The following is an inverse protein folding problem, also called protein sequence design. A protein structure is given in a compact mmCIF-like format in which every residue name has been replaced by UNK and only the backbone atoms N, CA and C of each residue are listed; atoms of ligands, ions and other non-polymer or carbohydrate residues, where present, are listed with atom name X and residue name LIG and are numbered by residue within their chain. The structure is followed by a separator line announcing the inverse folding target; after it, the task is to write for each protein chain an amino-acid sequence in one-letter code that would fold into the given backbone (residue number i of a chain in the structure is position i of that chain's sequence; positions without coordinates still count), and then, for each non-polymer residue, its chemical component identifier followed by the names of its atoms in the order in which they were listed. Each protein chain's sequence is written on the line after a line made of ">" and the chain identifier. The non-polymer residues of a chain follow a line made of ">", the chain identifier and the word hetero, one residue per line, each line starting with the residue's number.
data_IF_441444659751
#
_entry.id   IF_441444659751
#
_cell.length_a   1.000
_cell.length_b   1.000
_cell.length_c   1.000
_cell.angle_alpha   90.00
_cell.angle_beta   90.00
_cell.angle_gamma   90.00
#
_symmetry.space_group_name_H-M   'P 1'
#
loop_
_entity.id
_entity.type
_entity.pdbx_description
1 polymer ?
#
# COMPACT_ATOMS: atom_id res chain seq x y z
N UNK A 1 -5.39 -8.43 10.44
CA UNK A 1 -4.80 -7.86 9.16
C UNK A 1 -3.91 -8.72 8.59
N UNK A 2 -3.33 -8.63 7.70
CA UNK A 2 -2.39 -9.99 7.26
C UNK A 2 -0.95 -8.57 6.24
N UNK A 3 0.06 -9.37 6.67
CA UNK A 3 1.57 -8.25 5.62
C UNK A 3 1.93 -9.07 4.77
N UNK A 4 2.34 -9.12 3.97
CA UNK A 4 2.75 -9.83 2.10
C UNK A 4 4.16 -9.05 2.06
N UNK A 5 5.11 -9.07 2.53
CA UNK A 5 6.53 -8.44 2.33
C UNK A 5 6.68 -8.75 0.94
N UNK A 6 6.75 -7.85 -0.35
CA UNK A 6 7.50 -8.10 -1.53
C UNK A 6 8.75 -8.25 -1.49
N UNK A 7 9.42 -8.94 -2.61
CA UNK A 7 10.87 -9.35 -2.51
C UNK A 7 11.45 -8.15 -2.45
N UNK A 8 12.95 -7.80 -1.81
CA UNK A 8 13.67 -6.54 -1.70
C UNK A 8 14.46 -6.88 -2.78
N UNK A 9 14.28 -5.43 -3.30
CA UNK A 9 15.30 -5.51 -4.00
C UNK A 9 17.02 -4.36 -3.28
N UNK A 10 16.70 -3.50 -2.59
CA UNK A 10 17.60 -2.97 -1.42
C UNK A 10 17.51 -3.11 -0.10
N UNK A 11 18.61 -2.81 0.62
CA UNK A 11 18.43 -2.94 2.04
C UNK A 11 17.88 -1.66 2.92
N UNK A 12 17.29 -0.67 2.00
CA UNK A 12 16.96 0.18 2.93
C UNK A 12 15.49 0.06 2.32
N UNK A 13 14.66 -0.23 1.33
CA UNK A 13 13.34 0.21 0.96
C UNK A 13 12.97 -1.07 1.46
N UNK A 14 11.71 -1.35 2.01
CA UNK A 14 11.08 -2.84 1.62
C UNK A 14 9.54 -2.81 1.90
N UNK A 15 8.74 -2.49 0.71
CA UNK A 15 7.88 -2.46 0.03
C UNK A 15 6.44 -3.79 0.72
N UNK A 16 5.31 -3.43 1.81
CA UNK A 16 4.18 -4.54 1.96
C UNK A 16 2.86 -4.36 0.72
N UNK A 17 2.53 -5.01 0.88
CA UNK A 17 0.96 -5.28 0.61
C UNK A 17 0.37 -5.80 1.68
N UNK A 18 -0.38 -4.96 2.48
CA UNK A 18 -1.61 -5.72 3.00
C UNK A 18 -2.60 -5.62 3.37
N UNK A 19 -3.04 -6.55 3.83
CA UNK A 19 -4.42 -6.82 3.80
C UNK A 19 -5.37 -6.59 4.93
N UNK A 20 -6.55 -5.78 4.88
CA UNK A 20 -7.40 -5.26 6.32
C UNK A 20 -8.86 -6.05 5.64
N UNK A 21 -9.41 -7.27 6.28
CA UNK A 21 -9.98 -7.79 6.47
C UNK A 21 -11.06 -7.99 7.60
N UNK A 22 -12.07 -6.67 7.53
CA UNK A 22 -13.25 -6.39 8.22
C UNK A 22 -14.18 -6.99 9.07
N UNK A 23 -14.10 -7.45 9.81
CA UNK A 23 -15.57 -8.22 10.77
C UNK A 23 -16.63 -8.90 9.95
N UNK A 24 -16.88 -9.68 10.05
CA UNK A 24 -18.63 -9.63 8.98
C UNK A 24 -19.70 -9.05 9.81
N UNK A 25 -20.51 -8.71 8.72
CA UNK A 25 -21.45 -7.51 8.68
C UNK A 25 -20.74 -5.90 8.63
N UNK A 26 -19.48 -5.55 8.80
CA UNK A 26 -19.15 -4.10 8.59
C UNK A 26 -19.57 -3.90 7.35
N UNK A 27 -20.00 -2.68 7.01
CA UNK A 27 -20.42 -2.21 5.51
C UNK A 27 -19.00 -1.43 5.26
N UNK A 28 -18.32 -1.64 4.08
CA UNK A 28 -17.39 -0.48 3.79
C UNK A 28 -17.68 0.95 4.00
N UNK A 29 -19.04 1.24 3.29
CA UNK A 29 -19.69 2.94 3.83
C UNK A 29 -19.62 3.43 5.40
N UNK A 30 -19.55 2.56 6.23
CA UNK A 30 -18.72 2.51 8.18
C UNK A 30 -17.67 3.05 8.42
N UNK A 31 -16.78 2.14 7.32
CA UNK A 31 -15.13 2.22 7.51
C UNK A 31 -15.31 3.83 6.93
N UNK A 32 -15.81 4.12 5.82
CA UNK A 32 -15.16 5.37 4.91
C UNK A 32 -15.52 6.03 6.23
N UNK A 33 -16.72 6.17 6.50
CA UNK A 33 -17.15 7.25 7.47
C UNK A 33 -16.06 7.55 8.89
N UNK A 34 -15.27 6.37 9.09
CA UNK A 34 -14.49 6.17 10.33
C UNK A 34 -13.46 7.01 9.86
N UNK A 35 -12.79 6.76 8.63
CA UNK A 35 -11.97 7.73 8.27
C UNK A 35 -11.82 8.60 7.86
N UNK A 36 -13.08 9.56 8.04
CA UNK A 36 -13.05 10.71 7.48
C UNK A 36 -13.47 11.54 9.01
N UNK A 37 -13.74 10.57 10.35
CA UNK A 37 -14.64 11.30 11.46
C UNK A 37 -13.00 10.83 12.26
N UNK A 38 -12.15 9.90 12.37
CA UNK A 38 -11.06 10.17 12.83
C UNK A 38 -9.63 9.73 12.16
N UNK A 39 -9.37 11.46 12.12
CA UNK A 39 -7.61 11.41 11.24
C UNK A 39 -6.80 10.65 11.58
N UNK A 40 -6.61 10.56 12.91
CA UNK A 40 -5.58 9.28 13.21
C UNK A 40 -5.86 7.97 13.01
N UNK A 41 -6.81 7.34 12.61
CA UNK A 41 -7.33 5.89 12.67
C UNK A 41 -6.26 5.23 11.43
N UNK A 42 -5.88 5.71 10.05
CA UNK A 42 -5.35 5.70 9.06
C UNK A 42 -3.78 5.57 9.51
N UNK A 43 -3.18 6.38 9.80
CA UNK A 43 -1.88 6.69 11.27
C UNK A 43 -1.61 5.34 12.33
N UNK A 44 -3.24 5.01 12.63
CA UNK A 44 -2.60 4.09 13.86
C UNK A 44 -2.58 2.60 13.49
N UNK A 45 -3.43 2.13 12.05
CA UNK A 45 -3.31 1.43 11.08
C UNK A 45 -2.48 1.09 10.40
N UNK A 46 -1.24 2.06 10.42
CA UNK A 46 0.02 2.40 9.76
C UNK A 46 1.25 2.00 10.67
N UNK A 47 0.78 2.60 11.67
CA UNK A 47 1.66 2.68 12.90
C UNK A 47 2.02 1.59 13.48
N UNK A 48 0.99 0.72 13.64
CA UNK A 48 1.35 -0.90 13.51
C UNK A 48 2.37 -1.43 13.57
N UNK A 49 3.36 -1.33 13.78
CA UNK A 49 4.46 -1.95 13.35
C UNK A 49 4.77 -3.41 14.47
N UNK A 50 4.21 -3.62 15.65
CA UNK A 50 4.14 -5.38 16.06
C UNK A 50 3.24 -6.20 14.75
N UNK A 51 4.34 -6.75 14.10
CA UNK A 51 3.99 -7.61 13.22
C UNK A 51 4.48 -9.11 13.73
N UNK A 52 3.96 -10.20 13.77
CA UNK A 52 4.32 -11.99 14.57
C UNK A 52 4.54 -12.12 13.04
N UNK A 53 5.15 -13.09 12.86
CA UNK A 53 5.72 -14.56 11.79
C UNK A 53 4.84 -15.11 12.28
N UNK A 54 3.43 -15.65 11.62
CA UNK A 54 3.21 -17.10 11.76
C UNK A 54 3.00 -17.94 10.71
N UNK A 55 2.65 -19.16 10.55
CA UNK A 55 2.15 -20.02 9.81
C UNK A 55 0.58 -19.46 9.60
N UNK A 56 0.13 -19.10 8.76
CA UNK A 56 -1.10 -19.35 8.67
C UNK A 56 -2.03 -19.81 7.56
N UNK A 57 -3.21 -20.25 7.41
CA UNK A 57 -3.93 -20.66 6.17
C UNK A 57 -4.61 -19.52 5.92
N UNK A 58 -4.07 -19.24 4.11
CA UNK A 58 -4.37 -18.36 3.83
C UNK A 58 -5.47 -18.29 2.48
N UNK A 59 -6.57 -18.17 2.20
CA UNK A 59 -7.60 -17.53 1.02
C UNK A 59 -7.39 -16.51 0.90
N UNK A 60 -6.94 -15.85 -0.21
CA UNK A 60 -7.14 -14.78 -0.80
C UNK A 60 -7.33 -14.68 -2.54
N UNK A 61 -8.56 -14.13 -3.29
CA UNK A 61 -8.46 -14.31 -4.26
C UNK A 61 -7.48 -13.47 -5.51
N UNK A 62 -6.97 -14.34 -6.47
CA UNK A 62 -6.33 -12.97 -7.03
C UNK A 62 -7.00 -12.46 -8.55
N UNK A 63 -6.72 -11.12 -7.64
CA UNK A 63 -7.20 -9.59 -8.54
C UNK A 63 -6.32 -8.98 -9.36
N UNK A 64 -6.61 -8.36 -10.62
CA UNK A 64 -6.02 -7.09 -11.07
C UNK A 64 -7.41 -6.20 -11.33
N UNK A 65 -6.47 -4.99 -11.32
CA UNK A 65 -7.65 -3.76 -11.66
C UNK A 65 -6.38 -2.80 -11.61
N UNK A 66 -7.20 -1.88 -12.69
CA UNK A 66 -6.70 -0.65 -13.33
C UNK A 66 -7.92 0.19 -13.44
N UNK A 67 -7.77 1.45 -12.86
CA UNK A 67 -8.99 2.45 -12.98
C UNK A 67 -8.28 4.18 -13.47
N UNK A 68 -8.47 4.73 -13.66
CA UNK A 68 -8.08 5.64 -14.24
C UNK A 68 -9.89 7.12 -13.26
N UNK A 69 -8.59 8.26 -12.63
CA UNK A 69 -9.95 8.90 -12.37
C UNK A 69 -9.21 10.40 -12.39
N UNK A 70 -10.67 11.45 -12.83
CA UNK A 70 -10.21 12.58 -13.12
C UNK A 70 -10.71 13.81 -11.76
N UNK A 71 -9.55 14.14 -11.41
CA UNK A 71 -9.57 14.79 -9.57
C UNK A 71 -9.80 15.97 -9.46
N UNK A 72 -10.01 16.51 -10.41
CA UNK A 72 -9.96 18.08 -10.68
C UNK A 72 -11.13 18.71 -9.61
N UNK A 73 -12.24 18.01 -9.87
CA UNK A 73 -13.54 18.32 -9.17
C UNK A 73 -13.55 18.23 -7.54
N UNK A 74 -13.25 16.62 -7.19
CA UNK A 74 -12.58 16.46 -5.90
C UNK A 74 -12.03 17.47 -5.18
N UNK A 75 -10.75 17.94 -6.02
CA UNK A 75 -9.51 18.64 -5.52
C UNK A 75 -9.96 20.12 -4.87
N UNK A 76 -10.55 20.09 -5.67
CA UNK A 76 -11.45 21.86 -5.98
C UNK A 76 -12.65 21.96 -4.75
N UNK A 77 -13.28 20.31 -4.15
CA UNK A 77 -14.32 20.26 -3.39
C UNK A 77 -13.08 20.15 -1.66
N UNK A 78 -12.06 19.55 -2.01
CA UNK A 78 -10.50 19.65 -1.36
C UNK A 78 -10.05 21.14 -1.06
N UNK A 79 -10.84 22.28 -1.58
CA UNK A 79 -10.31 23.77 -1.39
C UNK A 79 -8.70 24.11 -2.49
N UNK A 80 -8.26 23.12 -3.46
CA UNK A 80 -7.56 22.75 -4.17
C UNK A 80 -8.20 23.85 -5.43
N UNK A 81 -8.71 25.17 -5.30
CA UNK A 81 -9.26 25.85 -6.61
C UNK A 81 -8.10 26.19 -7.20
N UNK A 82 -7.26 27.41 -7.07
CA UNK A 82 -6.40 28.06 -7.30
C UNK A 82 -5.49 27.41 -8.82
N UNK A 83 -5.22 25.79 -8.21
CA UNK A 83 -4.54 24.90 -9.18
C UNK A 83 -5.29 25.11 -10.47
N UNK A 84 -6.52 24.89 -10.51
CA UNK A 84 -7.58 24.80 -11.63
C UNK A 84 -8.38 25.50 -12.27
N UNK A 85 -7.83 27.39 -11.72
CA UNK A 85 -8.26 28.63 -12.16
C UNK A 85 -7.36 29.20 -13.08
N UNK A 86 -7.58 29.16 -14.62
CA UNK A 86 -6.71 29.80 -15.26
C UNK A 86 -6.25 31.21 -15.13
N UNK A 87 -7.19 32.33 -14.14
CA UNK A 87 -6.67 33.33 -13.88
C UNK A 87 -5.85 33.75 -12.42
N UNK A 88 -6.03 32.67 -11.50
CA UNK A 88 -5.31 32.46 -10.43
C UNK A 88 -4.15 31.46 -10.22
N UNK A 89 -4.27 30.21 -11.45
CA UNK A 89 -3.00 29.10 -11.37
C UNK A 89 -1.42 29.75 -11.30
N UNK A 90 -1.01 29.84 -9.92
CA UNK A 90 0.44 30.36 -10.47
C UNK A 90 1.19 28.98 -10.34
N UNK A 91 1.12 28.30 -11.68
CA UNK A 91 2.63 27.29 -11.85
C UNK A 91 3.90 27.67 -12.26
N UNK A 92 4.52 29.14 -11.97
CA UNK A 92 5.62 29.38 -12.33
C UNK A 92 6.70 28.90 -11.67
N UNK A 93 6.86 27.81 -11.08
CA UNK A 93 7.92 27.49 -10.50
C UNK A 93 7.71 25.43 -11.17
N UNK A 94 7.49 25.45 -11.45
CA UNK A 94 7.30 24.05 -12.71
C UNK A 94 7.61 24.45 -14.27
N UNK A 95 6.97 25.58 -14.67
CA UNK A 95 7.21 25.88 -16.05
C UNK A 95 8.46 26.62 -16.07
N UNK A 96 9.67 25.29 -15.99
CA UNK A 96 11.22 25.87 -17.54
C UNK A 96 10.68 25.20 -18.30
N UNK A 97 11.06 25.75 -19.53
CA UNK A 97 10.90 24.61 -20.54
C UNK A 97 12.40 23.51 -20.74
N UNK A 98 12.14 22.76 -20.16
CA UNK A 98 13.54 21.40 -20.76
C UNK A 98 12.78 20.33 -20.95
N UNK A 99 13.01 19.91 -22.31
CA UNK A 99 12.70 18.91 -23.21
C UNK A 99 13.57 17.95 -23.17
N UNK A 100 13.18 16.48 -22.18
CA UNK A 100 13.69 15.59 -21.84
C UNK A 100 13.19 14.10 -22.26
N UNK A 101 13.86 13.61 -23.36
CA UNK A 101 13.77 12.18 -24.36
C UNK A 101 14.50 11.40 -23.84
N UNK A 102 13.23 10.20 -23.03
CA UNK A 102 14.39 9.01 -22.48
C UNK A 102 13.62 7.93 -23.42
N UNK A 103 15.07 6.88 -23.49
CA UNK A 103 15.25 5.75 -24.33
C UNK A 103 16.27 4.75 -23.44
N UNK A 104 15.79 3.64 -23.21
CA UNK A 104 16.43 2.69 -23.24
C UNK A 104 17.13 1.31 -22.53
N UNK A 105 16.34 0.24 -21.53
CA UNK A 105 16.61 -0.97 -21.07
C UNK A 105 17.99 -1.55 -20.88
N UNK A 106 17.87 -2.28 -20.07
CA UNK A 106 18.32 -3.83 -20.20
C UNK A 106 18.00 -4.55 -18.84
N UNK A 107 18.03 -5.86 -19.10
CA UNK A 107 17.44 -7.15 -18.12
C UNK A 107 18.61 -8.17 -17.16
N UNK A 108 18.42 -8.76 -15.89
CA UNK A 108 18.97 -10.39 -15.31
C UNK A 108 19.03 -11.13 -14.65
N UNK A 109 18.90 -12.35 -15.22
CA UNK A 109 18.50 -13.49 -14.79
C UNK A 109 17.99 -14.04 -13.08
N UNK A 110 17.32 -15.07 -12.90
CA UNK A 110 17.10 -15.97 -11.95
C UNK A 110 17.72 -17.03 -11.46
N UNK A 111 17.91 -17.45 -10.87
CA UNK A 111 18.31 -18.41 -10.00
C UNK A 111 18.04 -19.11 -8.83
N UNK A 112 17.17 -20.09 -8.96
CA UNK A 112 16.30 -20.89 -7.54
C UNK A 112 16.89 -21.97 -7.18
N UNK A 113 17.35 -22.56 -6.03
CA UNK A 113 18.00 -23.43 -5.33
C UNK A 113 16.58 -24.00 -4.11
N UNK A 114 16.00 -25.18 -3.92
CA UNK A 114 14.61 -25.77 -3.17
C UNK A 114 15.57 -26.59 -2.17
N UNK A 115 14.83 -26.02 -0.95
CA UNK A 115 15.42 -27.55 0.14
C UNK A 115 14.25 -27.36 0.79
N UNK A 116 13.40 -28.43 1.35
CA UNK A 116 12.42 -28.86 2.35
C UNK A 116 12.48 -28.91 3.61
N UNK A 117 11.65 -28.59 4.22
CA UNK A 117 12.26 -29.54 6.05
C UNK A 117 10.34 -29.53 5.89
N UNK A 118 9.72 -30.76 6.48
CA UNK A 118 9.04 -30.97 6.76
C UNK A 118 8.74 -30.64 8.74
N UNK A 119 7.97 -29.14 8.85
CA UNK A 119 7.43 -28.85 10.72
C UNK A 119 6.28 -29.00 10.70
N UNK A 120 5.78 -30.09 11.91
CA UNK A 120 4.81 -30.25 12.44
C UNK A 120 3.53 -29.02 12.70
N UNK A 121 2.59 -29.50 12.16
CA UNK A 121 1.60 -28.20 12.33
C UNK A 121 0.90 -27.56 13.66
N UNK A 122 1.09 -26.58 14.33
CA UNK A 122 0.39 -25.98 15.37
C UNK A 122 -0.91 -25.53 14.88
N UNK A 123 -1.93 -25.46 15.13
CA UNK A 123 -3.32 -24.88 15.06
C UNK A 123 -3.30 -23.81 13.88
N UNK A 124 -3.90 -23.62 12.79
CA UNK A 124 -3.39 -22.83 11.71
C UNK A 124 -4.94 -21.97 11.76
N UNK A 125 -3.93 -20.69 12.44
CA UNK A 125 -4.75 -19.50 11.98
C UNK A 125 -5.61 -19.37 10.69
N UNK A 126 -6.78 -19.50 10.63
CA UNK A 126 -7.03 -19.34 8.97
C UNK A 126 -7.83 -17.84 8.80
N UNK A 127 -7.00 -17.39 7.46
CA UNK A 127 -7.63 -16.04 7.06
C UNK A 127 -8.42 -16.36 5.54
N UNK A 128 -9.10 -15.48 5.56
CA UNK A 128 -10.20 -15.74 4.51
C UNK A 128 -10.69 -14.61 3.86
N UNK A 129 -10.56 -13.98 3.18
CA UNK A 129 -10.37 -12.81 2.21
C UNK A 129 -11.65 -13.17 1.19
N UNK A 130 -12.62 -14.13 1.46
CA UNK A 130 -13.73 -14.11 0.98
C UNK A 130 -15.33 -13.13 1.07
N UNK A 131 -14.77 -11.91 1.53
CA UNK A 131 -16.11 -10.78 1.77
C UNK A 131 -15.04 -9.36 1.37
N UNK A 132 -15.80 -8.55 1.09
CA UNK A 132 -14.57 -6.81 0.81
C UNK A 132 -13.61 -6.65 1.78
N UNK A 133 -12.93 -6.02 1.39
CA UNK A 133 -11.63 -6.03 2.39
C UNK A 133 -10.67 -5.01 1.58
N UNK A 134 -9.98 -4.23 2.64
CA UNK A 134 -9.08 -3.28 1.95
C UNK A 134 -7.88 -3.50 2.24
N UNK A 135 -7.25 -2.87 0.90
CA UNK A 135 -5.76 -3.14 0.89
C UNK A 135 -4.74 -1.73 0.70
N UNK A 136 -3.63 -1.99 1.15
CA UNK A 136 -2.68 -1.57 1.33
C UNK A 136 -1.29 -1.37 0.30
N UNK A 137 -0.13 -0.80 -0.41
CA UNK A 137 0.98 -0.90 -0.61
C UNK A 137 1.14 0.24 0.47
N UNK A 138 2.62 -0.28 1.04
CA UNK A 138 3.47 0.38 1.94
C UNK A 138 4.49 0.56 1.90
N UNK A 139 5.62 1.54 1.82
CA UNK A 139 6.85 1.51 2.15
C UNK A 139 7.34 1.10 3.94
N UNK A 140 7.61 0.15 4.12
CA UNK A 140 8.01 0.10 5.39
C UNK A 140 9.44 0.50 5.86
N UNK A 141 9.96 1.42 6.23
CA UNK A 141 11.05 2.27 6.42
C UNK A 141 11.69 0.70 8.32
N UNK A 142 12.74 0.75 7.97
CA UNK A 142 13.63 -0.19 9.23
C UNK A 142 13.87 1.35 9.56
N UNK A 143 13.65 1.42 10.98
CA UNK A 143 14.76 2.67 12.18
C UNK A 143 15.63 2.04 12.47
N UNK A 144 16.54 2.83 11.57
CA UNK A 144 17.78 2.57 11.97
C UNK A 144 18.45 3.14 13.26
N UNK A 145 18.26 2.55 14.24
CA UNK A 145 19.18 3.02 15.49
C UNK A 145 20.34 3.81 15.11
N UNK A 146 20.57 4.90 15.23
CA UNK A 146 22.00 5.02 15.54
C UNK A 146 22.85 4.86 16.28
N UNK A 147 23.34 3.91 16.38
CA UNK A 147 24.29 3.59 18.10
C UNK A 147 25.74 4.50 16.99
N UNK A 148 25.80 5.66 18.25
CA UNK A 148 26.53 6.41 18.72
C UNK A 148 27.90 5.97 19.63
#
# INVERSE_FOLDING_TARGET
>A
MVDFPYKRANKDIQFVFRITLPNGGVLLSEIQQKFTSQPTLLEDIFNQQKTTTQEILLYIPKFKMETQFELKTDLEQLAIHDAFDTSKANFSGIVSQQNNTEAAAAATNVIMTLSCAKVQQPPHIVFRAERPFLFYIRERRQFRASTS
#
